data_IF_526087291907
#
_entry.id   IF_526087291907
#
_cell.length_a   1.000
_cell.length_b   1.000
_cell.length_c   1.000
_cell.angle_alpha   90.00
_cell.angle_beta   90.00
_cell.angle_gamma   90.00
#
_symmetry.space_group_name_H-M   'P 1'
#
loop_
_entity.id
_entity.type
_entity.pdbx_description
1 polymer ?
2 non-polymer ?
3 non-polymer ?
4 non-polymer ?
5 water ?
#
# COMPACT_ATOMS: atom_id res chain seq x y z
N UNK A 3 -7.57 7.14 22.01
CA UNK A 3 -6.31 6.38 22.30
C UNK A 3 -5.90 5.48 21.15
N UNK A 4 -4.69 5.70 20.64
CA UNK A 4 -4.17 4.89 19.55
C UNK A 4 -3.61 3.56 20.04
N UNK A 5 -3.84 2.52 19.26
CA UNK A 5 -3.33 1.19 19.59
C UNK A 5 -2.99 0.41 18.32
N UNK A 6 -1.81 -0.18 18.29
CA UNK A 6 -1.38 -0.97 17.13
C UNK A 6 -2.16 -2.27 16.99
N UNK A 7 -2.83 -2.69 18.06
CA UNK A 7 -3.60 -3.94 18.05
C UNK A 7 -5.10 -3.74 17.78
N UNK A 8 -5.49 -2.51 17.45
CA UNK A 8 -6.89 -2.22 17.14
C UNK A 8 -6.93 -1.28 15.94
N UNK A 9 -8.12 -1.13 15.36
CA UNK A 9 -8.31 -0.24 14.23
C UNK A 9 -8.55 1.17 14.80
N UNK A 10 -7.78 2.14 14.34
CA UNK A 10 -7.89 3.50 14.83
C UNK A 10 -8.55 4.37 13.77
N UNK A 11 -9.40 5.32 14.19
CA UNK A 11 -10.07 6.19 13.23
C UNK A 11 -9.07 7.21 12.71
N UNK A 12 -9.46 7.97 11.70
CA UNK A 12 -8.55 8.93 11.11
C UNK A 12 -8.01 9.99 12.05
N UNK A 13 -8.84 10.49 12.96
CA UNK A 13 -8.38 11.51 13.89
C UNK A 13 -7.18 10.98 14.69
N UNK A 14 -7.25 9.71 15.03
CA UNK A 14 -6.21 9.05 15.81
C UNK A 14 -4.94 8.73 15.00
N UNK A 15 -5.11 8.21 13.80
CA UNK A 15 -3.95 7.89 12.97
C UNK A 15 -3.19 9.17 12.64
N UNK A 16 -3.92 10.23 12.31
CA UNK A 16 -3.29 11.51 11.98
C UNK A 16 -2.45 12.00 13.15
N UNK A 17 -3.02 11.90 14.35
CA UNK A 17 -2.33 12.32 15.55
C UNK A 17 -1.13 11.41 15.76
N UNK A 18 -1.30 10.14 15.40
CA UNK A 18 -0.24 9.16 15.55
C UNK A 18 0.95 9.49 14.66
N UNK A 19 0.70 9.94 13.43
CA UNK A 19 1.80 10.27 12.53
C UNK A 19 2.64 11.43 13.08
N UNK A 20 1.99 12.34 13.81
CA UNK A 20 2.71 13.48 14.38
C UNK A 20 3.46 13.10 15.65
N UNK A 21 2.85 12.24 16.45
CA UNK A 21 3.46 11.80 17.70
C UNK A 21 4.63 10.84 17.47
N UNK A 22 4.46 9.89 16.55
CA UNK A 22 5.53 8.95 16.27
C UNK A 22 6.70 9.66 15.63
N UNK A 23 6.43 10.72 14.88
CA UNK A 23 7.51 11.48 14.27
C UNK A 23 8.24 12.29 15.34
N UNK A 24 7.50 12.82 16.30
CA UNK A 24 8.10 13.61 17.36
C UNK A 24 8.90 12.75 18.34
N UNK A 25 8.47 11.50 18.54
CA UNK A 25 9.14 10.59 19.45
C UNK A 25 10.39 9.93 18.84
N UNK A 26 10.52 9.99 17.53
CA UNK A 26 11.67 9.37 16.85
C UNK A 26 12.28 10.28 15.79
N UNK A 27 12.69 11.49 16.19
CA UNK A 27 13.28 12.46 15.25
C UNK A 27 14.49 12.02 14.44
N UNK A 28 15.31 11.13 14.98
CA UNK A 28 16.49 10.66 14.26
C UNK A 28 16.16 9.57 13.26
N UNK A 29 14.91 9.13 13.26
CA UNK A 29 14.49 8.05 12.39
C UNK A 29 13.28 8.36 11.52
N UNK A 30 12.45 9.29 11.95
CA UNK A 30 11.24 9.61 11.21
C UNK A 30 10.98 11.10 10.96
N UNK A 31 10.54 11.42 9.75
CA UNK A 31 10.20 12.79 9.37
C UNK A 31 8.84 12.69 8.68
N UNK A 32 8.02 13.73 8.82
CA UNK A 32 6.68 13.71 8.21
C UNK A 32 6.42 14.87 7.24
N UNK A 33 5.66 14.59 6.19
CA UNK A 33 5.29 15.62 5.22
C UNK A 33 3.93 15.30 4.62
N UNK A 34 3.32 16.29 3.99
CA UNK A 34 2.03 16.11 3.33
C UNK A 34 2.32 16.17 1.84
N UNK A 35 1.89 15.16 1.10
CA UNK A 35 2.13 15.12 -0.34
C UNK A 35 0.97 15.72 -1.14
N UNK A 36 -0.05 16.20 -0.43
CA UNK A 36 -1.20 16.79 -1.06
C UNK A 36 -2.41 16.68 -0.17
N UNK A 37 -3.58 17.00 -0.72
CA UNK A 37 -4.81 16.91 0.06
C UNK A 37 -5.86 16.13 -0.70
N UNK A 38 -6.80 15.55 0.04
CA UNK A 38 -7.88 14.76 -0.53
C UNK A 38 -8.96 15.65 -1.12
N UNK A 39 -9.99 15.00 -1.67
CA UNK A 39 -11.12 15.70 -2.26
C UNK A 39 -11.72 16.60 -1.18
N UNK A 40 -11.84 16.08 0.04
CA UNK A 40 -12.40 16.85 1.13
C UNK A 40 -11.39 17.75 1.80
N UNK A 41 -10.20 17.85 1.22
CA UNK A 41 -9.16 18.71 1.77
C UNK A 41 -8.35 18.20 2.94
N UNK A 42 -8.30 16.89 3.13
CA UNK A 42 -7.51 16.34 4.22
C UNK A 42 -6.05 16.17 3.80
N UNK A 43 -5.14 16.46 4.71
CA UNK A 43 -3.71 16.33 4.43
C UNK A 43 -3.33 14.87 4.25
N UNK A 44 -2.65 14.57 3.16
CA UNK A 44 -2.22 13.19 2.91
C UNK A 44 -0.81 13.07 3.47
N UNK A 45 -0.70 12.53 4.67
CA UNK A 45 0.60 12.40 5.33
C UNK A 45 1.47 11.26 4.84
N UNK A 46 2.78 11.51 4.83
CA UNK A 46 3.77 10.53 4.39
C UNK A 46 4.89 10.50 5.43
N UNK A 47 5.28 9.31 5.84
CA UNK A 47 6.36 9.17 6.82
C UNK A 47 7.60 8.61 6.13
N UNK A 48 8.72 9.29 6.31
CA UNK A 48 9.98 8.85 5.75
C UNK A 48 10.74 8.18 6.89
N UNK A 49 10.80 6.85 6.84
CA UNK A 49 11.46 6.06 7.89
C UNK A 49 12.86 5.65 7.49
N UNK A 50 13.83 6.00 8.33
CA UNK A 50 15.22 5.65 8.06
C UNK A 50 16.17 6.67 8.66
N UNK A 51 17.42 6.25 8.90
CA UNK A 51 18.44 7.15 9.45
C UNK A 51 19.11 7.90 8.31
N UNK A 52 19.25 9.24 8.44
CA UNK A 52 19.88 10.06 7.40
C UNK A 52 21.22 9.52 6.91
N UNK A 53 21.39 9.54 5.60
CA UNK A 53 22.62 9.06 4.98
C UNK A 53 22.72 9.63 3.57
N UNK A 54 23.88 9.52 2.90
CA UNK A 54 24.05 10.05 1.55
C UNK A 54 23.50 9.15 0.44
N UNK A 55 22.79 9.76 -0.51
CA UNK A 55 22.23 9.04 -1.64
C UNK A 55 21.61 7.69 -1.31
N UNK A 56 20.73 7.67 -0.31
CA UNK A 56 20.08 6.43 0.09
C UNK A 56 18.99 5.98 -0.89
N UNK A 57 18.96 4.68 -1.22
CA UNK A 57 17.93 4.19 -2.13
C UNK A 57 16.66 4.13 -1.28
N UNK A 58 15.48 4.01 -1.89
CA UNK A 58 14.28 3.96 -1.08
C UNK A 58 13.20 2.99 -1.56
N UNK A 59 12.33 2.62 -0.64
CA UNK A 59 11.21 1.73 -0.90
C UNK A 59 9.93 2.49 -0.57
N UNK A 60 8.93 2.41 -1.44
CA UNK A 60 7.68 3.11 -1.20
C UNK A 60 6.57 2.13 -0.91
N UNK A 61 5.90 2.33 0.22
CA UNK A 61 4.80 1.46 0.63
C UNK A 61 3.60 2.29 1.07
N UNK A 62 2.43 1.96 0.55
CA UNK A 62 1.22 2.67 0.92
C UNK A 62 0.14 1.70 1.34
N UNK A 63 -0.76 2.18 2.18
CA UNK A 63 -1.88 1.38 2.67
C UNK A 63 -3.15 2.21 2.54
N UNK A 64 -4.30 1.57 2.77
CA UNK A 64 -5.55 2.28 2.73
C UNK A 64 -6.04 2.86 1.42
N UNK A 65 -5.67 2.25 0.30
CA UNK A 65 -6.14 2.71 -1.00
C UNK A 65 -7.67 2.56 -0.98
N UNK A 66 -8.11 1.45 -0.40
CA UNK A 66 -9.51 1.15 -0.32
C UNK A 66 -9.99 1.29 1.12
N UNK A 67 -11.01 2.10 1.30
CA UNK A 67 -11.58 2.42 2.61
C UNK A 67 -11.90 1.28 3.56
N UNK A 68 -12.59 0.26 3.06
CA UNK A 68 -13.00 -0.86 3.89
C UNK A 68 -11.91 -1.86 4.28
N UNK A 69 -10.75 -1.77 3.65
CA UNK A 69 -9.66 -2.71 3.95
C UNK A 69 -8.81 -2.27 5.13
N UNK A 70 -9.48 -2.16 6.28
CA UNK A 70 -8.89 -1.71 7.56
C UNK A 70 -7.60 -2.37 8.04
N UNK A 71 -7.41 -3.66 7.75
CA UNK A 71 -6.18 -4.33 8.17
C UNK A 71 -5.00 -3.74 7.41
N UNK A 72 -5.26 -3.18 6.23
CA UNK A 72 -4.22 -2.56 5.43
C UNK A 72 -3.64 -1.35 6.18
N UNK A 73 -4.53 -0.45 6.60
CA UNK A 73 -4.13 0.76 7.34
C UNK A 73 -3.33 0.35 8.58
N UNK A 74 -3.86 -0.66 9.29
CA UNK A 74 -3.22 -1.18 10.49
C UNK A 74 -1.82 -1.72 10.22
N UNK A 75 -1.58 -2.28 9.03
CA UNK A 75 -0.25 -2.80 8.74
C UNK A 75 0.83 -1.72 8.59
N UNK A 76 0.50 -0.62 7.91
CA UNK A 76 1.48 0.44 7.73
C UNK A 76 1.90 0.97 9.09
N UNK A 77 0.94 1.12 9.99
CA UNK A 77 1.29 1.59 11.31
C UNK A 77 2.19 0.55 11.99
N UNK A 78 1.82 -0.72 11.87
CA UNK A 78 2.60 -1.80 12.47
C UNK A 78 4.04 -1.79 11.98
N UNK A 79 4.24 -1.58 10.68
CA UNK A 79 5.59 -1.54 10.14
C UNK A 79 6.41 -0.47 10.85
N UNK A 80 5.84 0.73 10.97
CA UNK A 80 6.52 1.83 11.64
C UNK A 80 6.81 1.39 13.08
N UNK A 81 5.84 0.73 13.70
CA UNK A 81 5.98 0.22 15.06
C UNK A 81 7.23 -0.66 15.16
N UNK A 82 7.35 -1.60 14.23
CA UNK A 82 8.50 -2.52 14.18
C UNK A 82 9.81 -1.76 14.04
N UNK A 83 9.87 -0.88 13.04
CA UNK A 83 11.06 -0.10 12.76
C UNK A 83 11.62 0.60 14.00
N UNK A 84 10.80 1.42 14.66
CA UNK A 84 11.26 2.14 15.83
C UNK A 84 11.51 1.25 17.06
N UNK A 85 10.75 0.17 17.18
CA UNK A 85 10.93 -0.73 18.32
C UNK A 85 12.20 -1.58 18.24
N UNK A 86 12.43 -2.19 17.08
CA UNK A 86 13.58 -3.07 16.91
C UNK A 86 14.85 -2.44 16.34
N UNK A 87 14.81 -1.17 15.96
CA UNK A 87 16.01 -0.53 15.43
C UNK A 87 17.12 -0.63 16.48
N UNK A 88 18.27 -1.19 16.08
CA UNK A 88 19.38 -1.32 17.02
C UNK A 88 19.49 -2.67 17.70
N UNK A 89 18.38 -3.42 17.77
CA UNK A 89 18.40 -4.74 18.40
C UNK A 89 18.35 -5.85 17.36
N UNK A 90 17.70 -5.58 16.24
CA UNK A 90 17.56 -6.55 15.17
C UNK A 90 18.49 -6.10 14.04
N UNK A 91 19.49 -6.91 13.72
CA UNK A 91 20.48 -6.58 12.69
C UNK A 91 19.94 -6.21 11.31
N UNK A 92 18.92 -6.94 10.86
CA UNK A 92 18.35 -6.69 9.55
C UNK A 92 17.62 -5.35 9.46
N UNK A 93 16.68 -5.11 10.37
CA UNK A 93 15.93 -3.87 10.36
C UNK A 93 16.86 -2.67 10.55
N UNK A 94 17.89 -2.84 11.38
CA UNK A 94 18.85 -1.77 11.61
C UNK A 94 19.60 -1.44 10.32
N UNK A 95 20.02 -2.48 9.60
CA UNK A 95 20.73 -2.27 8.33
C UNK A 95 19.81 -1.70 7.27
N UNK A 96 18.53 -2.08 7.30
CA UNK A 96 17.56 -1.57 6.33
C UNK A 96 17.39 -0.07 6.51
N UNK A 97 17.10 0.35 7.73
CA UNK A 97 16.88 1.75 8.05
C UNK A 97 18.16 2.56 7.87
N UNK A 98 19.30 1.94 8.15
CA UNK A 98 20.58 2.62 8.01
C UNK A 98 20.96 2.88 6.55
N UNK A 99 20.68 1.92 5.68
CA UNK A 99 21.08 2.05 4.28
C UNK A 99 20.04 2.57 3.29
N UNK A 100 18.76 2.45 3.61
CA UNK A 100 17.76 2.94 2.68
C UNK A 100 16.64 3.64 3.44
N UNK A 101 15.80 4.36 2.71
CA UNK A 101 14.68 5.07 3.32
C UNK A 101 13.38 4.37 2.99
N UNK A 102 12.44 4.43 3.92
CA UNK A 102 11.12 3.84 3.74
C UNK A 102 10.05 4.91 3.77
N UNK A 103 9.42 5.14 2.62
CA UNK A 103 8.34 6.11 2.53
C UNK A 103 7.06 5.35 2.78
N UNK A 104 6.53 5.50 3.99
CA UNK A 104 5.31 4.84 4.38
C UNK A 104 4.13 5.81 4.32
N UNK A 105 3.18 5.52 3.44
CA UNK A 105 1.99 6.35 3.30
C UNK A 105 0.87 5.58 4.01
N UNK A 106 0.63 5.90 5.29
CA UNK A 106 -0.37 5.29 6.16
C UNK A 106 -1.76 5.08 5.57
N UNK A 107 -2.31 6.11 4.97
CA UNK A 107 -3.65 6.04 4.40
C UNK A 107 -3.76 6.98 3.21
N UNK A 108 -4.00 6.43 2.03
CA UNK A 108 -4.13 7.28 0.85
C UNK A 108 -5.54 7.85 0.73
N UNK A 109 -6.53 6.96 0.83
CA UNK A 109 -7.93 7.32 0.71
C UNK A 109 -8.53 7.65 2.07
N UNK A 110 -8.13 8.79 2.61
CA UNK A 110 -8.58 9.26 3.91
C UNK A 110 -10.08 9.54 3.96
N UNK A 111 -10.60 10.21 2.94
CA UNK A 111 -12.02 10.54 2.89
C UNK A 111 -12.84 9.27 2.98
N UNK A 112 -12.46 8.28 2.19
CA UNK A 112 -13.19 7.01 2.21
C UNK A 112 -13.08 6.34 3.56
N UNK A 113 -11.89 6.39 4.15
CA UNK A 113 -11.68 5.77 5.45
C UNK A 113 -12.62 6.38 6.49
N UNK A 114 -12.66 7.71 6.54
CA UNK A 114 -13.53 8.40 7.48
C UNK A 114 -14.97 7.93 7.29
N UNK A 115 -15.42 7.88 6.04
CA UNK A 115 -16.78 7.45 5.69
C UNK A 115 -17.08 6.04 6.23
N UNK A 116 -16.09 5.15 6.20
CA UNK A 116 -16.29 3.79 6.69
C UNK A 116 -16.48 3.78 8.20
N UNK A 117 -15.96 4.80 8.86
CA UNK A 117 -16.09 4.89 10.32
C UNK A 117 -17.38 5.58 10.75
N UNK A 118 -17.89 6.47 9.90
CA UNK A 118 -19.11 7.22 10.24
C UNK A 118 -20.42 6.81 9.61
N UNK A 119 -20.38 6.37 8.34
CA UNK A 119 -21.61 6.02 7.63
C UNK A 119 -21.74 4.63 6.98
N UNK A 120 -20.67 4.16 6.33
CA UNK A 120 -20.72 2.88 5.63
C UNK A 120 -19.42 2.08 5.78
N UNK A 121 -19.45 1.04 6.61
CA UNK A 121 -18.27 0.21 6.85
C UNK A 121 -17.71 -0.45 5.60
N UNK A 122 -18.57 -0.72 4.63
CA UNK A 122 -18.15 -1.39 3.40
C UNK A 122 -17.82 -0.50 2.22
N UNK A 123 -17.58 0.79 2.45
CA UNK A 123 -17.24 1.69 1.36
C UNK A 123 -15.83 1.33 0.86
N UNK A 124 -15.63 1.42 -0.44
CA UNK A 124 -14.35 1.07 -1.06
C UNK A 124 -13.62 2.22 -1.77
N UNK A 125 -14.37 2.95 -2.59
CA UNK A 125 -13.84 4.07 -3.38
C UNK A 125 -13.55 5.35 -2.61
N UNK A 126 -13.18 6.39 -3.33
CA UNK A 126 -12.90 7.69 -2.73
C UNK A 126 -14.28 8.30 -2.47
N UNK A 127 -14.32 9.58 -2.11
CA UNK A 127 -15.61 10.23 -1.86
C UNK A 127 -15.82 11.47 -2.72
N UNK A 128 -15.16 11.53 -3.86
CA UNK A 128 -15.33 12.68 -4.74
C UNK A 128 -16.63 12.46 -5.53
N UNK A 129 -17.14 13.55 -6.12
CA UNK A 129 -18.38 13.51 -6.89
C UNK A 129 -18.13 13.15 -8.34
N UNK A 130 -19.21 12.85 -9.06
CA UNK A 130 -19.12 12.50 -10.48
C UNK A 130 -20.17 13.25 -11.29
N UNK A 131 -19.76 13.74 -12.45
CA UNK A 131 -20.64 14.49 -13.34
C UNK A 131 -21.79 13.65 -13.87
N UNK A 132 -22.98 14.25 -13.94
CA UNK A 132 -24.15 13.57 -14.46
C UNK A 132 -24.81 12.52 -13.59
N UNK A 133 -24.40 12.43 -12.33
CA UNK A 133 -24.96 11.43 -11.43
C UNK A 133 -24.74 11.84 -9.98
N UNK A 134 -25.47 11.22 -9.06
CA UNK A 134 -25.27 11.53 -7.65
C UNK A 134 -24.33 10.49 -7.05
N UNK A 135 -24.05 9.43 -7.79
CA UNK A 135 -23.16 8.35 -7.31
C UNK A 135 -21.79 8.91 -6.96
N UNK A 136 -21.26 8.49 -5.82
CA UNK A 136 -19.98 8.99 -5.34
C UNK A 136 -18.79 8.06 -5.47
N UNK A 137 -17.63 8.65 -5.72
CA UNK A 137 -16.40 7.90 -5.77
C UNK A 137 -15.83 7.25 -7.02
N UNK A 138 -14.52 7.04 -6.95
CA UNK A 138 -13.75 6.43 -8.01
C UNK A 138 -12.82 5.40 -7.38
N UNK A 139 -12.58 4.30 -8.08
CA UNK A 139 -11.67 3.28 -7.57
C UNK A 139 -10.26 3.81 -7.79
N UNK A 140 -9.55 4.19 -6.71
CA UNK A 140 -8.19 4.70 -6.88
C UNK A 140 -7.23 3.71 -7.54
N UNK A 141 -7.49 2.42 -7.39
CA UNK A 141 -6.63 1.41 -7.99
C UNK A 141 -7.04 1.07 -9.42
N UNK A 142 -7.82 1.96 -10.03
CA UNK A 142 -8.23 1.80 -11.42
C UNK A 142 -8.06 3.19 -12.04
N UNK A 143 -7.52 4.12 -11.24
CA UNK A 143 -7.33 5.51 -11.63
C UNK A 143 -5.92 5.90 -12.09
N UNK A 144 -5.01 4.95 -12.16
CA UNK A 144 -3.66 5.28 -12.62
C UNK A 144 -3.53 5.09 -14.11
N UNK A 145 -2.54 5.77 -14.70
CA UNK A 145 -2.31 5.68 -16.14
C UNK A 145 -1.54 4.43 -16.57
N UNK A 146 -2.25 3.31 -16.64
CA UNK A 146 -1.67 2.03 -17.05
C UNK A 146 -2.79 1.20 -17.65
N UNK A 147 -2.98 1.30 -18.96
CA UNK A 147 -4.06 0.58 -19.63
C UNK A 147 -5.37 1.11 -19.09
N UNK A 148 -5.31 2.33 -18.54
CA UNK A 148 -6.46 2.97 -17.93
C UNK A 148 -7.84 2.72 -18.55
N UNK A 149 -8.72 2.19 -17.71
CA UNK A 149 -10.11 1.85 -18.05
C UNK A 149 -10.33 0.87 -19.20
N UNK A 150 -9.37 0.01 -19.46
CA UNK A 150 -9.51 -0.94 -20.57
C UNK A 150 -9.99 -2.33 -20.21
N UNK A 151 -9.85 -2.75 -18.96
CA UNK A 151 -10.28 -4.09 -18.57
C UNK A 151 -10.23 -4.29 -17.05
N UNK A 152 -11.25 -4.95 -16.51
CA UNK A 152 -11.28 -5.18 -15.08
C UNK A 152 -11.58 -3.90 -14.31
N UNK A 153 -12.18 -2.95 -15.02
CA UNK A 153 -12.56 -1.65 -14.44
C UNK A 153 -13.81 -1.19 -15.17
N UNK A 154 -14.71 -0.55 -14.45
CA UNK A 154 -15.97 -0.08 -15.03
C UNK A 154 -15.98 1.39 -15.45
N UNK A 155 -16.80 1.70 -16.44
CA UNK A 155 -16.94 3.08 -16.91
C UNK A 155 -18.14 3.71 -16.20
N UNK A 156 -18.86 2.89 -15.44
CA UNK A 156 -20.04 3.38 -14.72
C UNK A 156 -19.61 3.95 -13.37
N UNK A 157 -19.82 5.27 -13.16
CA UNK A 157 -19.44 5.91 -11.89
C UNK A 157 -20.17 5.34 -10.68
N UNK A 158 -21.23 4.56 -10.89
CA UNK A 158 -21.97 3.98 -9.78
C UNK A 158 -21.41 2.60 -9.39
N UNK A 159 -20.40 2.16 -10.12
CA UNK A 159 -19.76 0.87 -9.88
C UNK A 159 -18.56 0.96 -8.94
N UNK A 160 -18.31 -0.13 -8.21
CA UNK A 160 -17.21 -0.18 -7.26
C UNK A 160 -15.80 -0.17 -7.88
N UNK A 161 -15.69 -0.45 -9.18
CA UNK A 161 -14.37 -0.40 -9.82
C UNK A 161 -14.30 0.71 -10.86
N UNK A 162 -15.10 1.76 -10.66
CA UNK A 162 -15.15 2.89 -11.57
C UNK A 162 -13.74 3.47 -11.72
N UNK A 163 -13.29 3.56 -12.97
CA UNK A 163 -11.94 4.05 -13.25
C UNK A 163 -11.75 5.56 -13.10
N UNK A 164 -12.85 6.30 -12.95
CA UNK A 164 -12.74 7.74 -12.82
C UNK A 164 -12.94 8.43 -14.17
N UNK A 165 -13.02 9.76 -14.16
CA UNK A 165 -13.22 10.53 -15.39
C UNK A 165 -12.00 10.49 -16.30
N UNK A 166 -10.82 10.34 -15.70
CA UNK A 166 -9.56 10.29 -16.42
C UNK A 166 -8.50 9.74 -15.48
N UNK A 167 -7.40 9.26 -16.03
CA UNK A 167 -6.33 8.75 -15.17
C UNK A 167 -5.84 9.89 -14.31
N UNK A 168 -5.65 9.62 -13.02
CA UNK A 168 -5.19 10.60 -12.05
C UNK A 168 -6.21 11.74 -11.86
N UNK A 169 -7.47 11.41 -12.13
CA UNK A 169 -8.53 12.40 -11.97
C UNK A 169 -8.74 12.70 -10.49
N UNK A 170 -8.33 11.77 -9.63
CA UNK A 170 -8.48 11.95 -8.19
C UNK A 170 -7.30 12.69 -7.58
N UNK A 171 -7.59 13.61 -6.67
CA UNK A 171 -6.53 14.36 -6.02
C UNK A 171 -5.53 13.42 -5.34
N UNK A 172 -6.04 12.41 -4.66
CA UNK A 172 -5.20 11.45 -3.96
C UNK A 172 -4.22 10.68 -4.86
N UNK A 173 -4.72 10.14 -5.98
CA UNK A 173 -3.88 9.40 -6.90
C UNK A 173 -2.88 10.32 -7.62
N UNK A 174 -3.32 11.54 -7.90
CA UNK A 174 -2.46 12.52 -8.57
C UNK A 174 -1.29 12.88 -7.65
N UNK A 175 -1.56 13.00 -6.35
CA UNK A 175 -0.51 13.35 -5.40
C UNK A 175 0.48 12.21 -5.26
N UNK A 176 -0.02 10.98 -5.25
CA UNK A 176 0.84 9.81 -5.12
C UNK A 176 1.71 9.67 -6.38
N UNK A 177 1.10 9.82 -7.55
CA UNK A 177 1.85 9.70 -8.80
C UNK A 177 2.92 10.79 -8.88
N UNK A 178 2.55 12.01 -8.49
CA UNK A 178 3.49 13.13 -8.53
C UNK A 178 4.68 12.90 -7.61
N UNK A 179 4.43 12.47 -6.38
CA UNK A 179 5.53 12.22 -5.47
C UNK A 179 6.53 11.19 -6.01
N UNK A 180 6.00 10.08 -6.51
CA UNK A 180 6.85 9.04 -7.05
C UNK A 180 7.58 9.57 -8.28
N UNK A 181 6.87 10.32 -9.12
CA UNK A 181 7.51 10.88 -10.31
C UNK A 181 8.64 11.81 -9.90
N UNK A 182 8.45 12.57 -8.83
CA UNK A 182 9.48 13.49 -8.37
C UNK A 182 10.67 12.80 -7.72
N UNK A 183 10.45 11.61 -7.19
CA UNK A 183 11.50 10.86 -6.48
C UNK A 183 11.81 9.54 -7.16
N UNK A 184 11.60 9.48 -8.46
CA UNK A 184 11.83 8.26 -9.23
C UNK A 184 13.26 7.72 -9.19
N UNK A 185 14.25 8.61 -9.19
CA UNK A 185 15.64 8.16 -9.20
C UNK A 185 16.10 7.51 -7.89
N UNK A 186 15.34 7.70 -6.82
CA UNK A 186 15.72 7.11 -5.53
C UNK A 186 14.86 5.89 -5.16
N UNK A 187 13.61 5.90 -5.60
CA UNK A 187 12.69 4.81 -5.30
C UNK A 187 12.99 3.57 -6.14
N UNK A 188 13.40 2.50 -5.47
CA UNK A 188 13.75 1.23 -6.14
C UNK A 188 12.66 0.16 -6.07
N UNK A 189 11.73 0.31 -5.13
CA UNK A 189 10.65 -0.67 -4.99
C UNK A 189 9.36 0.00 -4.55
N UNK A 190 8.25 -0.49 -5.11
CA UNK A 190 6.92 0.03 -4.78
C UNK A 190 6.10 -1.10 -4.17
N UNK A 191 5.56 -0.86 -2.98
CA UNK A 191 4.74 -1.84 -2.25
C UNK A 191 3.39 -1.24 -1.85
N UNK A 192 2.30 -1.81 -2.35
CA UNK A 192 0.96 -1.31 -2.03
C UNK A 192 0.15 -2.39 -1.30
N UNK A 193 -0.30 -2.07 -0.09
CA UNK A 193 -1.04 -2.99 0.78
C UNK A 193 -2.56 -2.93 0.69
N UNK A 194 -3.19 -4.08 0.43
CA UNK A 194 -4.64 -4.20 0.32
C UNK A 194 -5.13 -5.37 1.19
N UNK A 195 -6.41 -5.70 1.04
CA UNK A 195 -7.03 -6.87 1.67
C UNK A 195 -8.30 -7.16 0.86
N UNK A 196 -8.69 -8.42 0.66
CA UNK A 196 -8.01 -9.62 1.16
C UNK A 196 -7.87 -10.67 0.04
N UNK A 197 -7.73 -11.94 0.42
CA UNK A 197 -7.59 -13.06 -0.55
C UNK A 197 -6.20 -13.70 -0.49
N UNK A 198 -5.43 -13.23 0.47
CA UNK A 198 -4.04 -13.60 0.76
C UNK A 198 -3.19 -13.86 -0.49
N UNK A 199 -2.65 -12.78 -1.05
CA UNK A 199 -1.84 -12.87 -2.26
C UNK A 199 -0.73 -11.84 -2.36
N UNK A 200 0.31 -12.20 -3.11
CA UNK A 200 1.42 -11.32 -3.39
C UNK A 200 1.43 -11.26 -4.91
N UNK A 201 1.03 -10.12 -5.46
CA UNK A 201 0.97 -9.94 -6.91
C UNK A 201 2.02 -8.95 -7.42
N UNK A 202 2.43 -9.11 -8.67
CA UNK A 202 3.37 -8.20 -9.30
C UNK A 202 2.85 -7.83 -10.69
N UNK A 203 3.36 -6.77 -11.31
CA UNK A 203 2.87 -6.40 -12.64
C UNK A 203 2.68 -7.63 -13.55
N UNK A 204 1.70 -7.64 -14.45
CA UNK A 204 0.73 -6.57 -14.65
C UNK A 204 -0.67 -7.11 -14.36
N UNK A 205 -1.66 -6.22 -14.43
CA UNK A 205 -3.04 -6.60 -14.21
C UNK A 205 -3.95 -6.00 -15.28
N UNK A 206 -3.39 -5.04 -16.03
CA UNK A 206 -4.14 -4.32 -17.06
C UNK A 206 -4.19 -5.03 -18.41
N UNK A 207 -3.33 -6.02 -18.58
CA UNK A 207 -3.26 -6.85 -19.78
C UNK A 207 -2.57 -8.16 -19.44
N UNK A 208 -2.81 -9.18 -20.25
CA UNK A 208 -2.18 -10.48 -20.04
C UNK A 208 -0.79 -10.48 -20.66
N UNK A 209 0.14 -9.83 -19.98
CA UNK A 209 1.52 -9.76 -20.43
C UNK A 209 2.41 -9.80 -19.20
N UNK A 210 3.66 -10.16 -19.40
CA UNK A 210 4.60 -10.27 -18.30
C UNK A 210 5.69 -9.22 -18.36
N UNK A 211 6.26 -8.86 -17.20
CA UNK A 211 7.32 -7.86 -17.10
C UNK A 211 8.67 -8.44 -17.56
N UNK A 212 9.58 -7.54 -17.89
CA UNK A 212 10.92 -7.91 -18.35
C UNK A 212 11.63 -8.86 -17.39
N UNK A 213 11.55 -8.57 -16.10
CA UNK A 213 12.19 -9.40 -15.09
C UNK A 213 11.20 -10.35 -14.42
N UNK A 214 10.32 -10.93 -15.22
CA UNK A 214 9.30 -11.86 -14.72
C UNK A 214 9.86 -12.96 -13.84
N UNK A 215 10.91 -13.63 -14.31
CA UNK A 215 11.51 -14.72 -13.57
C UNK A 215 11.95 -14.25 -12.19
N UNK A 216 12.61 -13.09 -12.14
CA UNK A 216 13.09 -12.54 -10.88
C UNK A 216 11.97 -12.21 -9.89
N UNK A 217 10.91 -11.55 -10.36
CA UNK A 217 9.80 -11.18 -9.47
C UNK A 217 9.05 -12.43 -9.00
N UNK A 218 8.88 -13.40 -9.90
CA UNK A 218 8.18 -14.61 -9.55
C UNK A 218 8.89 -15.39 -8.42
N UNK A 219 10.19 -15.56 -8.57
CA UNK A 219 10.96 -16.26 -7.55
C UNK A 219 10.97 -15.49 -6.23
N UNK A 220 11.02 -14.17 -6.33
CA UNK A 220 11.03 -13.33 -5.14
C UNK A 220 9.68 -13.45 -4.42
N UNK A 221 8.60 -13.35 -5.18
CA UNK A 221 7.26 -13.47 -4.62
C UNK A 221 7.10 -14.84 -3.98
N UNK A 222 7.61 -15.87 -4.66
CA UNK A 222 7.54 -17.24 -4.14
C UNK A 222 8.26 -17.41 -2.81
N UNK A 223 9.46 -16.83 -2.72
CA UNK A 223 10.25 -16.93 -1.49
C UNK A 223 9.63 -16.09 -0.37
N UNK A 224 9.02 -14.96 -0.74
CA UNK A 224 8.37 -14.07 0.23
C UNK A 224 7.15 -14.77 0.84
N UNK A 225 6.40 -15.47 0.01
CA UNK A 225 5.22 -16.20 0.45
C UNK A 225 5.62 -17.37 1.36
N UNK A 226 6.72 -18.04 0.99
CA UNK A 226 7.23 -19.15 1.78
C UNK A 226 7.66 -18.64 3.15
N UNK A 227 8.30 -17.48 3.15
CA UNK A 227 8.78 -16.85 4.39
C UNK A 227 7.62 -16.43 5.31
N UNK A 228 6.54 -15.93 4.72
CA UNK A 228 5.37 -15.51 5.48
C UNK A 228 4.74 -16.72 6.15
N UNK A 229 4.64 -17.83 5.43
CA UNK A 229 4.04 -19.05 5.97
C UNK A 229 4.78 -19.63 7.15
N UNK A 230 6.06 -19.28 7.29
CA UNK A 230 6.86 -19.82 8.39
C UNK A 230 6.31 -19.52 9.78
N UNK A 231 5.64 -18.39 9.94
CA UNK A 231 5.15 -18.02 11.26
C UNK A 231 3.89 -18.76 11.74
N UNK A 232 2.80 -18.66 11.00
CA UNK A 232 1.56 -19.32 11.40
C UNK A 232 1.02 -20.30 10.36
N UNK A 233 1.77 -20.50 9.28
CA UNK A 233 1.35 -21.42 8.25
C UNK A 233 0.27 -20.85 7.35
N UNK A 234 0.15 -19.52 7.33
CA UNK A 234 -0.85 -18.85 6.50
C UNK A 234 -0.47 -19.01 5.04
N UNK A 235 -1.42 -19.48 4.24
CA UNK A 235 -1.19 -19.74 2.82
C UNK A 235 -1.51 -18.58 1.89
N UNK A 236 -0.51 -18.18 1.11
CA UNK A 236 -0.65 -17.11 0.14
C UNK A 236 -0.38 -17.66 -1.26
N UNK A 237 -1.01 -17.09 -2.27
CA UNK A 237 -0.75 -17.45 -3.66
C UNK A 237 0.00 -16.24 -4.23
N UNK A 238 0.65 -16.41 -5.37
CA UNK A 238 1.41 -15.31 -5.94
C UNK A 238 1.51 -15.42 -7.45
N UNK A 239 1.94 -14.33 -8.09
CA UNK A 239 2.10 -14.30 -9.53
C UNK A 239 1.65 -13.00 -10.17
N UNK A 240 1.54 -12.95 -11.51
CA UNK A 240 1.12 -11.75 -12.22
C UNK A 240 -0.36 -11.49 -11.91
N UNK A 241 -0.69 -10.23 -11.62
CA UNK A 241 -2.06 -9.89 -11.28
C UNK A 241 -3.15 -10.46 -12.17
N UNK A 242 -3.04 -10.21 -13.48
CA UNK A 242 -4.05 -10.67 -14.41
C UNK A 242 -4.47 -12.13 -14.24
N UNK A 243 -3.49 -13.03 -14.10
CA UNK A 243 -3.79 -14.45 -13.95
C UNK A 243 -3.85 -14.97 -12.52
N UNK A 244 -3.35 -14.20 -11.56
CA UNK A 244 -3.35 -14.63 -10.18
C UNK A 244 -4.61 -14.20 -9.45
N UNK A 245 -5.18 -13.06 -9.84
CA UNK A 245 -6.42 -12.61 -9.21
C UNK A 245 -7.45 -12.28 -10.29
N UNK A 246 -7.13 -11.32 -11.15
CA UNK A 246 -8.01 -10.94 -12.27
C UNK A 246 -7.47 -9.73 -13.01
N UNK A 247 -7.92 -9.51 -14.25
CA UNK A 247 -7.44 -8.33 -14.98
C UNK A 247 -8.00 -7.11 -14.24
N UNK A 248 -7.24 -6.03 -14.19
CA UNK A 248 -7.70 -4.80 -13.52
C UNK A 248 -6.79 -3.67 -13.93
N UNK A 249 -7.20 -2.93 -14.95
CA UNK A 249 -6.41 -1.81 -15.45
C UNK A 249 -6.43 -0.61 -14.54
N UNK A 250 -5.39 0.21 -14.63
CA UNK A 250 -5.29 1.42 -13.85
C UNK A 250 -4.66 1.26 -12.48
N UNK A 251 -3.99 0.13 -12.26
CA UNK A 251 -3.37 -0.11 -10.96
C UNK A 251 -2.12 0.73 -10.72
N UNK A 252 -1.85 1.04 -9.45
CA UNK A 252 -0.67 1.84 -9.14
C UNK A 252 0.57 0.95 -9.26
N UNK A 253 0.43 -0.34 -8.95
CA UNK A 253 1.56 -1.24 -9.03
C UNK A 253 2.05 -1.32 -10.48
N UNK A 254 1.12 -1.42 -11.44
CA UNK A 254 1.51 -1.50 -12.85
C UNK A 254 2.13 -0.19 -13.32
N UNK A 255 1.47 0.93 -13.01
CA UNK A 255 1.98 2.24 -13.41
C UNK A 255 3.37 2.46 -12.84
N UNK A 256 3.55 2.14 -11.56
CA UNK A 256 4.84 2.29 -10.91
C UNK A 256 5.90 1.49 -11.65
N UNK A 257 5.58 0.23 -11.94
CA UNK A 257 6.52 -0.61 -12.66
C UNK A 257 6.84 -0.03 -14.03
N UNK A 258 5.83 0.48 -14.73
CA UNK A 258 6.04 1.07 -16.04
C UNK A 258 6.83 2.37 -15.96
N UNK A 259 7.02 2.88 -14.75
CA UNK A 259 7.81 4.08 -14.51
C UNK A 259 9.28 3.69 -14.46
N UNK A 260 9.54 2.40 -14.24
CA UNK A 260 10.90 1.92 -14.16
C UNK A 260 11.25 1.30 -12.82
N UNK A 261 10.28 1.28 -11.89
CA UNK A 261 10.51 0.69 -10.58
C UNK A 261 10.35 -0.82 -10.74
N UNK A 262 11.49 -1.51 -10.92
CA UNK A 262 11.57 -2.96 -11.16
C UNK A 262 10.89 -3.88 -10.15
N UNK A 263 10.80 -3.45 -8.90
CA UNK A 263 10.15 -4.27 -7.87
C UNK A 263 8.85 -3.58 -7.44
N UNK A 264 7.75 -4.09 -7.96
CA UNK A 264 6.41 -3.55 -7.67
C UNK A 264 5.54 -4.71 -7.23
N UNK A 265 4.98 -4.62 -6.03
CA UNK A 265 4.15 -5.69 -5.48
C UNK A 265 2.88 -5.19 -4.80
N UNK A 266 1.77 -5.91 -5.03
CA UNK A 266 0.50 -5.59 -4.40
C UNK A 266 0.21 -6.73 -3.43
N UNK A 267 -0.05 -6.40 -2.17
CA UNK A 267 -0.33 -7.41 -1.16
C UNK A 267 -1.82 -7.45 -0.78
N UNK A 268 -2.42 -8.65 -0.84
CA UNK A 268 -3.80 -8.85 -0.44
C UNK A 268 -3.61 -9.56 0.89
N UNK A 269 -3.80 -8.85 2.00
CA UNK A 269 -3.58 -9.45 3.29
C UNK A 269 -4.62 -10.47 3.75
N UNK A 270 -4.61 -10.88 5.01
CA UNK A 270 -5.63 -11.86 5.49
C UNK A 270 -7.07 -11.35 5.25
N UNK A 271 -8.09 -12.22 5.12
CA UNK A 271 -8.05 -13.69 5.14
C UNK A 271 -8.50 -14.29 3.78
N UNK A 272 -9.37 -15.32 3.75
CA UNK A 272 -9.71 -15.83 2.44
C UNK A 272 -11.22 -15.77 2.30
N UNK A 273 -11.86 -14.95 3.14
CA UNK A 273 -13.30 -14.80 3.05
C UNK A 273 -14.18 -15.04 4.27
N UNK A 274 -13.66 -15.65 5.33
CA UNK A 274 -14.50 -15.88 6.51
C UNK A 274 -15.03 -14.57 7.07
N UNK A 275 -14.13 -13.60 7.25
CA UNK A 275 -14.54 -12.29 7.76
C UNK A 275 -14.35 -11.23 6.69
N UNK A 276 -13.54 -11.56 5.67
CA UNK A 276 -13.30 -10.63 4.59
C UNK A 276 -12.71 -9.32 5.07
N UNK A 277 -13.35 -8.22 4.68
CA UNK A 277 -12.89 -6.88 5.04
C UNK A 277 -13.08 -6.57 6.53
N UNK A 278 -13.99 -7.30 7.16
CA UNK A 278 -14.28 -7.10 8.58
C UNK A 278 -13.44 -8.07 9.41
N UNK A 279 -12.13 -8.13 9.14
CA UNK A 279 -11.25 -9.02 9.88
C UNK A 279 -11.21 -8.54 11.33
N UNK A 280 -11.45 -9.45 12.30
CA UNK A 280 -11.46 -9.11 13.73
C UNK A 280 -10.15 -8.48 14.22
N UNK A 281 -10.26 -7.55 15.17
CA UNK A 281 -9.07 -6.89 15.71
C UNK A 281 -8.15 -7.90 16.39
N UNK A 282 -8.71 -9.05 16.77
CA UNK A 282 -7.93 -10.08 17.43
C UNK A 282 -6.93 -10.73 16.49
N UNK A 283 -7.08 -10.48 15.19
CA UNK A 283 -6.17 -11.05 14.20
C UNK A 283 -5.10 -10.07 13.71
N UNK A 284 -5.20 -8.83 14.16
CA UNK A 284 -4.25 -7.79 13.76
C UNK A 284 -2.79 -8.15 14.00
N UNK A 285 -2.47 -8.58 15.23
CA UNK A 285 -1.11 -8.95 15.59
C UNK A 285 -0.52 -10.00 14.66
N UNK A 286 -1.16 -11.16 14.61
CA UNK A 286 -0.70 -12.26 13.76
C UNK A 286 -0.59 -11.86 12.29
N UNK A 287 -1.61 -11.18 11.77
CA UNK A 287 -1.60 -10.75 10.38
C UNK A 287 -0.38 -9.88 10.08
N UNK A 288 -0.16 -8.89 10.92
CA UNK A 288 0.95 -7.97 10.73
C UNK A 288 2.32 -8.60 10.95
N UNK A 289 2.44 -9.47 11.95
CA UNK A 289 3.71 -10.10 12.22
C UNK A 289 4.14 -11.03 11.08
N UNK A 290 3.22 -11.79 10.51
CA UNK A 290 3.60 -12.68 9.40
C UNK A 290 3.90 -11.85 8.16
N UNK A 291 3.15 -10.77 7.96
CA UNK A 291 3.35 -9.91 6.81
C UNK A 291 4.71 -9.22 6.89
N UNK A 292 5.16 -8.90 8.10
CA UNK A 292 6.46 -8.27 8.30
C UNK A 292 7.56 -9.17 7.72
N UNK A 293 7.37 -10.48 7.85
CA UNK A 293 8.37 -11.42 7.33
C UNK A 293 8.47 -11.30 5.81
N UNK A 294 7.34 -11.21 5.12
CA UNK A 294 7.35 -11.09 3.66
C UNK A 294 7.92 -9.74 3.24
N UNK A 295 7.48 -8.68 3.90
CA UNK A 295 7.94 -7.32 3.59
C UNK A 295 9.45 -7.18 3.80
N UNK A 296 9.95 -7.70 4.91
CA UNK A 296 11.37 -7.61 5.20
C UNK A 296 12.19 -8.53 4.29
N UNK A 297 11.56 -9.57 3.76
CA UNK A 297 12.26 -10.47 2.85
C UNK A 297 12.47 -9.72 1.53
N UNK A 298 11.44 -9.00 1.09
CA UNK A 298 11.52 -8.22 -0.14
C UNK A 298 12.52 -7.10 0.04
N UNK A 299 12.45 -6.43 1.18
CA UNK A 299 13.37 -5.33 1.49
C UNK A 299 14.82 -5.83 1.44
N UNK A 300 15.08 -6.98 2.06
CA UNK A 300 16.43 -7.53 2.08
C UNK A 300 16.92 -7.86 0.68
N UNK A 301 16.04 -8.43 -0.14
CA UNK A 301 16.40 -8.77 -1.51
C UNK A 301 16.77 -7.49 -2.26
N UNK A 302 15.92 -6.46 -2.13
CA UNK A 302 16.15 -5.18 -2.78
C UNK A 302 17.51 -4.61 -2.40
N UNK A 303 17.78 -4.54 -1.10
CA UNK A 303 19.06 -4.02 -0.62
C UNK A 303 20.22 -4.81 -1.22
N UNK A 304 20.06 -6.12 -1.33
CA UNK A 304 21.11 -6.97 -1.85
C UNK A 304 21.29 -7.00 -3.36
N UNK A 305 20.34 -6.44 -4.10
CA UNK A 305 20.46 -6.44 -5.56
C UNK A 305 20.37 -5.05 -6.16
N UNK A 306 20.95 -4.07 -5.47
CA UNK A 306 20.97 -2.68 -5.91
C UNK A 306 21.89 -2.49 -7.11
X LIG B 1 7.08 -8.07 15.91
X LIG C 1 -7.80 -2.99 -2.11
X LIG D 1 -4.19 -4.56 -9.57
X LIG D 1 -3.66 -5.66 -8.65
X LIG D 1 -4.65 -6.81 -8.61
X LIG D 1 -5.98 -6.37 -7.99
X LIG D 1 -5.73 -5.89 -6.55
X LIG D 1 -3.24 -3.44 -9.65
X LIG D 1 -7.09 -5.68 -5.85
X LIG D 1 -7.92 -4.62 -6.56
X LIG D 1 -7.69 -3.44 -6.25
X LIG D 1 -8.91 -5.03 -7.20
X LIG D 1 -6.85 -5.26 -4.39
X LIG D 1 -8.44 -4.93 -3.53
X LIG E 1 -8.52 -6.82 -1.95
X LIG F 1 -11.01 -8.69 -2.91
X LIG F 1 -10.23 -8.02 -1.30
X LIG F 1 -9.95 -8.68 -4.28
X LIG F 1 -11.59 -10.50 -2.44
X LIG F 1 -12.58 -7.58 -3.33
#
# INVERSE_FOLDING_TARGET
TTGHSYEKYNNWETIEAWTKQVTSENPDLISRTAIGTTFLGNNIYLLKVGKPGPNKPAIFMDCGFHAREWISHAFCQWFVREAVLTYGYESHMTEFLNKLDFYVLPVLNIDGYIYTWTKNRMWRKTRSTNAGTTCIGTDPNRNFDAGWCTTGASTDPCDETYCGSAAESEKETKALADFIRNNLSSIKAYLTIHSYSQMILYPYSYDYKLPENNAELNNLAKAAVKELATLYGTKYTYGPGATTIYPAAGGSDDWAYDQGIKYSFTFELRDKGRYGFILPESQIQATCEETMLAIKYVTNYVLGHL
ZN ZN
ZN ZN
DDW C2 C3 C4 C5 C6 N1 C7 C10 O12 O11 C8 S9
ZN ZN
CAC AS O1 O2 C1 C2
#
